data_IF_438678871991
#
_entry.id   IF_438678871991
#
_cell.length_a   1.000
_cell.length_b   1.000
_cell.length_c   1.000
_cell.angle_alpha   90.00
_cell.angle_beta   90.00
_cell.angle_gamma   90.00
#
_symmetry.space_group_name_H-M   'P 1'
#
loop_
_entity.id
_entity.type
_entity.pdbx_description
1 polymer ?
#
# COMPACT_ATOMS: atom_id res chain seq x y z
N UNK A 1 -4.00 -20.14 10.09
CA UNK A 1 -2.53 -20.28 8.65
C UNK A 1 -2.22 -21.27 8.82
N UNK A 2 -1.56 -21.84 8.15
CA UNK A 2 -0.49 -23.34 8.16
C UNK A 2 0.51 -22.67 9.08
N UNK A 3 1.20 -23.17 9.91
CA UNK A 3 2.62 -23.20 9.96
C UNK A 3 2.95 -24.04 8.15
N UNK A 4 3.45 -23.02 7.59
CA UNK A 4 3.57 -23.55 6.47
C UNK A 4 4.00 -24.54 5.87
N UNK A 5 2.79 -25.59 5.34
CA UNK A 5 3.00 -26.73 4.62
C UNK A 5 3.68 -27.07 2.82
N UNK A 6 3.47 -25.69 2.46
CA UNK A 6 4.15 -25.42 1.26
C UNK A 6 5.53 -24.75 1.07
N UNK A 7 6.39 -25.79 1.46
CA UNK A 7 7.88 -25.02 1.36
C UNK A 7 8.70 -26.16 0.27
N UNK A 8 9.38 -25.80 -0.61
CA UNK A 8 10.04 -26.60 -1.34
C UNK A 8 11.14 -27.42 -0.78
N UNK A 9 11.53 -28.48 -1.37
CA UNK A 9 12.73 -29.51 -0.37
C UNK A 9 13.87 -28.45 0.59
N UNK A 10 14.43 -27.19 -0.10
CA UNK A 10 15.00 -26.26 -0.10
C UNK A 10 14.44 -24.74 0.74
N UNK A 11 13.85 -25.10 1.56
CA UNK A 11 12.63 -23.78 2.53
C UNK A 11 12.40 -22.87 1.98
N UNK A 12 12.44 -22.22 0.50
CA UNK A 12 11.62 -21.60 -0.50
C UNK A 12 10.75 -21.48 -0.47
N UNK A 13 9.57 -20.01 -0.91
CA UNK A 13 8.25 -19.69 0.01
C UNK A 13 7.45 -20.34 -1.92
N UNK A 14 6.72 -20.94 -1.60
CA UNK A 14 6.12 -21.47 -2.98
C UNK A 14 4.83 -20.75 -2.76
N UNK A 15 4.48 -19.65 -3.65
CA UNK A 15 3.38 -18.66 -3.83
C UNK A 15 2.63 -19.51 -5.42
N UNK A 16 1.61 -19.62 -5.00
CA UNK A 16 0.76 -19.64 -6.46
C UNK A 16 1.00 -19.16 -7.57
N UNK A 17 0.96 -19.83 -8.98
CA UNK A 17 1.13 -19.25 -9.95
C UNK A 17 0.26 -18.15 -10.57
N UNK A 18 -0.29 -18.18 -9.47
CA UNK A 18 -1.93 -16.93 -9.82
C UNK A 18 -1.64 -15.60 -9.10
N UNK A 19 -0.38 -15.46 -8.16
CA UNK A 19 -0.12 -14.75 -7.01
C UNK A 19 1.16 -13.80 -7.50
N UNK A 20 1.22 -12.68 -7.26
CA UNK A 20 2.79 -11.67 -7.78
C UNK A 20 2.78 -11.66 -6.24
N UNK A 21 4.33 -11.13 -6.30
CA UNK A 21 4.80 -10.79 -5.48
C UNK A 21 4.96 -8.95 -5.82
N UNK A 22 4.37 -7.92 -4.71
CA UNK A 22 4.37 -6.93 -5.13
C UNK A 22 5.45 -6.43 -4.50
N UNK A 23 5.46 -6.71 -3.61
CA UNK A 23 6.91 -6.30 -2.03
C UNK A 23 7.46 -6.97 -1.67
N UNK A 24 9.15 -6.86 -1.35
CA UNK A 24 9.92 -7.73 -0.90
C UNK A 24 11.00 -6.99 -0.01
N UNK A 25 11.02 -6.91 1.12
CA UNK A 25 11.39 -6.58 2.41
C UNK A 25 12.87 -7.81 2.97
N UNK A 26 13.86 -7.40 2.56
CA UNK A 26 15.10 -8.01 3.78
C UNK A 26 15.41 -7.48 4.93
N UNK A 27 15.72 -8.28 6.03
CA UNK A 27 16.09 -8.15 7.16
C UNK A 27 15.20 -7.28 8.20
N UNK A 28 13.47 -7.79 8.14
CA UNK A 28 12.50 -8.12 8.44
C UNK A 28 12.60 -8.89 9.85
N UNK A 29 12.29 -8.25 11.13
CA UNK A 29 11.86 -8.50 12.14
C UNK A 29 10.47 -9.03 12.95
N UNK A 30 10.15 -9.78 13.03
CA UNK A 30 8.62 -10.92 13.25
C UNK A 30 8.50 -11.39 15.01
N UNK A 31 7.56 -9.92 15.92
CA UNK A 31 7.35 -10.21 17.24
C UNK A 31 5.96 -10.24 17.15
N UNK A 32 5.50 -11.23 18.32
CA UNK A 32 4.17 -11.64 18.85
C UNK A 32 4.22 -11.30 20.16
N UNK A 33 2.65 -10.52 20.98
CA UNK A 33 2.31 -10.17 21.84
C UNK A 33 0.97 -10.55 21.95
N UNK A 34 0.31 -10.59 22.99
CA UNK A 34 -0.72 -10.58 23.40
C UNK A 34 -1.66 -12.28 23.41
N UNK A 35 -0.91 -13.45 23.68
CA UNK A 35 -1.03 -14.60 22.97
C UNK A 35 -1.85 -15.04 24.41
N UNK A 36 -3.09 -16.00 24.38
CA UNK A 36 -3.15 -16.16 25.77
C UNK A 36 -1.79 -17.89 26.05
N UNK A 37 -1.40 -18.85 25.05
CA UNK A 37 -1.20 -19.06 24.84
C UNK A 37 0.41 -19.14 23.62
N UNK A 38 1.48 -19.08 23.68
CA UNK A 38 2.27 -18.82 22.95
C UNK A 38 3.23 -19.97 22.63
N UNK A 39 2.76 -20.84 20.86
CA UNK A 39 3.84 -22.02 21.11
C UNK A 39 5.10 -21.36 20.74
N UNK A 40 5.95 -22.50 20.12
CA UNK A 40 7.65 -22.39 20.27
C UNK A 40 7.63 -21.47 19.13
N UNK A 41 6.66 -21.64 18.13
CA UNK A 41 6.86 -20.84 16.67
C UNK A 41 6.66 -19.38 16.86
N UNK A 42 5.81 -19.06 18.48
CA UNK A 42 5.88 -17.81 18.24
C UNK A 42 6.45 -17.06 19.00
N UNK A 43 7.38 -17.80 19.82
CA UNK A 43 8.77 -17.38 20.70
C UNK A 43 9.71 -16.42 20.07
N UNK A 44 9.98 -15.38 21.18
CA UNK A 44 10.91 -15.27 20.75
C UNK A 44 11.33 -13.68 19.62
N UNK A 45 11.79 -12.98 18.92
CA UNK A 45 11.68 -12.27 17.55
C UNK A 45 12.53 -13.12 16.31
N UNK A 46 11.60 -13.28 15.36
CA UNK A 46 12.09 -13.99 14.47
C UNK A 46 12.66 -13.18 12.98
N UNK A 47 13.68 -13.21 12.81
CA UNK A 47 14.46 -12.32 11.51
C UNK A 47 14.19 -13.33 9.88
N UNK A 48 13.80 -12.46 9.20
CA UNK A 48 13.28 -12.94 7.95
C UNK A 48 13.49 -11.94 6.85
N UNK A 49 12.62 -12.16 5.76
CA UNK A 49 12.22 -11.72 4.38
C UNK A 49 10.73 -11.41 4.65
N UNK A 50 10.32 -10.41 4.54
CA UNK A 50 8.40 -9.84 4.30
C UNK A 50 8.36 -9.85 2.81
N UNK A 51 7.11 -10.24 2.28
CA UNK A 51 6.94 -10.34 1.20
C UNK A 51 5.42 -9.72 1.35
N UNK A 52 4.99 -8.99 0.07
CA UNK A 52 3.78 -8.58 0.21
C UNK A 52 2.75 -8.96 -1.22
N UNK A 53 1.54 -9.45 -1.30
CA UNK A 53 1.09 -10.05 -2.40
C UNK A 53 -0.25 -9.27 -2.30
N UNK A 54 -0.99 -9.36 -3.20
CA UNK A 54 -2.52 -8.41 -3.34
C UNK A 54 -3.06 -9.15 -1.79
N UNK A 55 -3.24 -10.55 -1.74
CA UNK A 55 -3.84 -10.58 -0.54
C UNK A 55 -3.74 -11.11 0.96
N UNK A 56 -2.30 -11.16 0.98
CA UNK A 56 -1.24 -11.39 2.01
C UNK A 56 0.19 -10.80 2.26
N UNK A 57 0.15 -10.96 3.55
CA UNK A 57 1.68 -10.80 4.01
C UNK A 57 1.92 -12.04 4.09
N UNK A 58 3.75 -12.63 3.95
CA UNK A 58 4.12 -13.47 4.48
C UNK A 58 5.38 -13.49 4.46
N UNK A 59 5.69 -13.63 5.74
CA UNK A 59 7.00 -13.45 6.62
C UNK A 59 7.75 -15.11 6.23
N UNK A 60 9.55 -14.80 6.13
CA UNK A 60 9.84 -16.20 5.86
C UNK A 60 10.97 -16.19 6.69
N UNK A 61 10.84 -17.22 7.79
CA UNK A 61 11.89 -17.08 8.72
C UNK A 61 13.37 -17.22 7.86
N UNK A 62 14.91 -16.81 8.54
CA UNK A 62 15.85 -17.10 8.08
C UNK A 62 16.79 -18.51 9.06
N UNK A 63 17.26 -19.53 8.18
CA UNK A 63 17.89 -20.35 8.87
C UNK A 63 16.45 -21.53 9.59
N UNK A 64 16.99 -21.72 10.31
CA UNK A 64 16.29 -23.32 11.20
C UNK A 64 15.07 -22.62 12.07
N UNK A 65 14.80 -21.70 12.13
CA UNK A 65 13.47 -21.35 13.04
C UNK A 65 12.36 -22.33 12.88
N UNK A 66 11.64 -22.80 14.11
CA UNK A 66 10.80 -23.34 14.65
C UNK A 66 9.61 -22.98 13.53
N UNK A 67 9.44 -21.33 13.01
CA UNK A 67 8.19 -20.77 12.27
C UNK A 67 7.96 -20.88 11.14
N UNK A 68 9.43 -21.38 10.72
CA UNK A 68 9.83 -21.65 9.37
C UNK A 68 9.17 -20.23 8.40
N UNK A 69 7.73 -20.48 8.63
CA UNK A 69 6.97 -19.37 7.68
C UNK A 69 5.66 -18.99 8.17
N UNK A 70 5.45 -17.36 8.11
CA UNK A 70 4.10 -17.19 8.45
C UNK A 70 3.32 -16.58 7.60
N UNK A 71 1.87 -16.45 7.06
CA UNK A 71 0.90 -16.24 6.04
C UNK A 71 0.33 -14.79 6.89
N UNK A 72 0.63 -14.16 6.64
CA UNK A 72 -0.73 -12.94 7.30
C UNK A 72 -1.85 -12.91 6.42
N UNK A 73 -3.26 -12.95 5.95
CA UNK A 73 -3.75 -13.13 5.32
C UNK A 73 -4.56 -11.40 5.48
N UNK A 74 -4.93 -10.58 4.67
CA UNK A 74 -5.52 -9.31 5.21
C UNK A 74 -7.34 -9.36 5.45
N UNK A 75 -6.96 -10.62 5.51
CA UNK A 75 -8.84 -10.71 5.74
C UNK A 75 -8.67 -11.00 7.68
N UNK A 76 -7.59 -11.46 7.87
CA UNK A 76 -7.71 -11.65 9.71
C UNK A 76 -6.66 -10.74 10.47
N UNK A 77 -6.13 -9.84 9.33
CA UNK A 77 -5.27 -8.64 10.38
C UNK A 77 -5.99 -7.82 10.62
N UNK A 78 -6.20 -7.17 11.85
CA UNK A 78 -6.84 -5.37 11.93
C UNK A 78 -5.94 -4.79 12.49
N UNK A 79 -6.43 -3.44 12.67
CA UNK A 79 -5.29 -2.37 13.27
C UNK A 79 -4.35 -1.96 12.54
N UNK A 80 -3.69 -2.31 11.67
CA UNK A 80 -2.47 -1.64 10.86
C UNK A 80 -2.12 -0.25 11.27
N UNK A 81 -0.97 -0.50 11.71
CA UNK A 81 0.13 1.03 11.64
C UNK A 81 1.22 1.10 11.19
N UNK A 82 1.92 1.89 10.31
CA UNK A 82 2.88 2.45 10.37
C UNK A 82 3.69 3.13 11.36
N UNK A 83 4.44 2.97 11.91
CA UNK A 83 5.45 3.93 13.05
C UNK A 83 6.48 4.13 13.09
N UNK A 84 7.11 5.45 12.94
CA UNK A 84 8.33 5.92 12.57
C UNK A 84 9.14 6.48 13.34
N UNK A 85 9.38 5.90 14.70
CA UNK A 85 10.67 6.49 15.74
C UNK A 85 11.54 7.05 15.16
N UNK A 86 11.63 8.23 15.74
CA UNK A 86 13.22 8.92 15.28
C UNK A 86 14.31 8.05 15.57
N UNK A 87 14.87 6.97 17.12
CA UNK A 87 15.67 6.89 17.09
C UNK A 87 15.68 5.20 16.68
N UNK A 88 14.70 4.42 16.50
CA UNK A 88 14.96 2.99 15.91
C UNK A 88 14.44 2.60 14.95
N UNK A 89 14.04 1.86 14.46
CA UNK A 89 13.47 1.59 12.83
C UNK A 89 12.67 1.35 12.73
N UNK A 90 11.68 1.73 12.00
CA UNK A 90 10.12 1.97 11.57
C UNK A 90 9.83 0.74 11.68
N UNK A 91 8.64 0.74 11.52
CA UNK A 91 8.10 -0.80 12.18
C UNK A 91 6.31 -0.55 11.82
N UNK A 92 5.82 -1.69 10.93
CA UNK A 92 4.40 -1.75 11.45
C UNK A 92 3.98 -3.07 12.41
N UNK A 93 2.78 -2.42 13.22
CA UNK A 93 2.21 -3.20 14.04
C UNK A 93 0.95 -3.62 13.84
N UNK A 94 0.15 -4.47 14.52
CA UNK A 94 -1.20 -4.49 14.34
C UNK A 94 -1.93 -6.16 15.10
N UNK A 95 -2.80 -6.06 15.33
CA UNK A 95 -3.63 -7.76 15.36
C UNK A 95 -3.55 -8.74 14.43
N UNK A 96 -3.52 -10.14 14.67
CA UNK A 96 -3.83 -11.13 13.80
C UNK A 96 -4.68 -12.00 14.38
N UNK A 97 -5.58 -12.87 13.72
CA UNK A 97 -6.46 -13.58 14.03
C UNK A 97 -6.37 -14.80 13.77
N UNK A 98 -6.33 -15.89 14.69
CA UNK A 98 -5.96 -17.55 14.29
C UNK A 98 -7.60 -17.56 13.24
N UNK A 99 -7.05 -18.29 12.18
CA UNK A 99 -8.06 -19.69 11.51
C UNK A 99 -8.17 -20.58 11.92
N UNK A 100 -9.59 -21.11 12.25
CA UNK A 100 -9.34 -22.20 12.52
C UNK A 100 -8.92 -23.50 11.38
N UNK A 101 -8.43 -24.75 11.90
CA UNK A 101 -7.51 -25.54 11.53
C UNK A 101 -5.90 -25.15 11.35
N UNK A 102 -5.47 -23.74 11.88
CA UNK A 102 -4.23 -22.71 11.51
C UNK A 102 -3.32 -23.48 12.60
N UNK A 103 -3.04 -24.46 13.36
CA UNK A 103 -2.12 -24.75 14.24
C UNK A 103 -2.01 -23.60 15.57
N UNK A 104 -2.57 -22.42 15.04
CA UNK A 104 -2.73 -21.52 16.56
C UNK A 104 -4.30 -21.21 17.12
N UNK A 105 -4.06 -20.52 17.69
CA UNK A 105 -5.98 -19.94 18.17
C UNK A 105 -5.70 -18.90 19.04
N UNK A 106 -6.97 -17.80 18.88
CA UNK A 106 -7.43 -16.87 19.39
C UNK A 106 -6.52 -15.78 19.04
N UNK A 107 -6.14 -14.36 19.62
CA UNK A 107 -5.29 -13.43 18.58
C UNK A 107 -4.03 -13.17 18.94
N UNK A 108 -3.35 -12.28 18.29
CA UNK A 108 -1.71 -11.72 18.58
C UNK A 108 -1.70 -10.69 18.33
N UNK A 109 -1.05 -9.71 18.81
CA UNK A 109 -0.45 -8.36 18.22
C UNK A 109 1.06 -9.05 17.65
N UNK A 110 0.56 -7.94 16.33
CA UNK A 110 2.15 -8.59 15.83
C UNK A 110 3.05 -7.13 15.56
N UNK A 111 4.36 -7.44 15.51
CA UNK A 111 5.00 -6.39 15.26
C UNK A 111 6.62 -6.74 14.32
N UNK A 112 6.40 -6.11 13.00
CA UNK A 112 6.77 -6.17 11.61
C UNK A 112 8.47 -4.98 11.39
N UNK A 113 9.48 -5.11 12.34
CA UNK A 113 10.48 -3.94 12.22
C UNK A 113 11.49 -4.48 11.38
N UNK A 114 11.65 -2.96 10.38
CA UNK A 114 12.16 -2.82 9.47
C UNK A 114 13.92 -2.62 9.48
N UNK A 115 14.76 -3.44 9.30
CA UNK A 115 15.99 -2.68 9.81
C UNK A 115 16.89 -2.28 8.71
N UNK A 116 16.30 -2.52 7.53
CA UNK A 116 17.65 -2.58 6.28
C UNK A 116 16.39 -1.20 5.66
N UNK A 117 15.38 -0.56 6.14
CA UNK A 117 14.07 0.31 5.83
C UNK A 117 13.05 -0.20 4.82
N UNK A 118 12.40 0.65 4.11
CA UNK A 118 11.09 0.01 2.84
C UNK A 118 10.19 -0.26 3.94
N UNK A 119 9.82 0.34 5.31
CA UNK A 119 8.57 0.38 5.98
C UNK A 119 7.23 1.05 5.31
N UNK A 120 7.80 2.56 5.06
CA UNK A 120 6.49 3.35 4.83
C UNK A 120 5.75 2.59 3.34
N UNK A 121 7.04 2.00 2.15
CA UNK A 121 6.01 2.42 0.97
C UNK A 121 6.06 0.87 0.87
N UNK A 122 6.62 0.13 1.72
CA UNK A 122 5.68 -1.35 2.16
C UNK A 122 3.90 -1.13 2.56
N UNK A 123 4.25 -0.38 3.63
CA UNK A 123 2.77 0.06 4.63
C UNK A 123 1.97 0.69 3.57
N UNK A 124 2.39 1.52 2.73
CA UNK A 124 1.34 2.42 0.95
C UNK A 124 0.99 1.17 0.86
N UNK A 125 1.60 0.43 0.05
CA UNK A 125 1.54 -0.59 -1.06
C UNK A 125 0.41 -1.44 -0.01
N UNK A 126 0.50 -1.90 1.01
CA UNK A 126 -0.10 -2.69 2.33
C UNK A 126 -1.47 -2.23 1.95
N UNK A 127 -1.84 -1.11 2.88
CA UNK A 127 -2.95 -0.72 3.03
C UNK A 127 -3.73 -0.42 1.77
N UNK A 128 -3.29 -0.12 0.70
CA UNK A 128 -3.88 -0.25 -0.77
C UNK A 128 -4.29 -1.63 -0.93
N UNK A 129 -3.40 -2.33 -0.88
CA UNK A 129 -4.29 -4.03 -1.25
C UNK A 129 -5.15 -4.25 -0.29
N UNK A 130 -5.11 -4.05 0.88
CA UNK A 130 -5.78 -4.35 1.91
C UNK A 130 -7.09 -3.96 1.82
N UNK A 131 -7.37 -2.85 1.63
CA UNK A 131 -8.55 -2.09 0.78
C UNK A 131 -9.17 -2.51 0.34
N UNK A 132 -8.41 -3.20 -0.96
CA UNK A 132 -9.12 -3.60 -2.38
C UNK A 132 -9.45 -5.65 -1.87
N UNK A 133 -8.90 -6.29 -1.41
CA UNK A 133 -8.71 -7.35 -0.48
C UNK A 133 -10.39 -7.35 0.35
N UNK A 134 -10.15 -6.47 1.04
CA UNK A 134 -11.71 -6.23 1.65
C UNK A 134 -12.90 -5.62 1.07
N UNK A 135 -12.93 -5.40 -0.38
CA UNK A 135 -13.63 -4.77 -1.30
C UNK A 135 -14.15 -5.82 -1.82
N UNK A 136 -13.30 -7.34 -2.07
CA UNK A 136 -13.11 -8.34 -3.41
C UNK A 136 -12.87 -7.82 -4.84
N UNK A 137 -12.27 -6.33 -4.69
CA UNK A 137 -11.35 -6.32 -5.99
C UNK A 137 -10.02 -6.68 -6.11
N UNK A 138 -9.99 -7.75 -7.49
CA UNK A 138 -8.46 -7.98 -7.48
C UNK A 138 -7.64 -6.69 -7.56
N UNK A 139 -6.52 -7.02 -7.12
CA UNK A 139 -5.25 -5.99 -7.52
C UNK A 139 -4.80 -5.74 -8.33
N UNK A 140 -4.42 -5.07 -9.59
CA UNK A 140 -3.84 -5.09 -10.94
C UNK A 140 -2.50 -4.54 -10.57
N UNK A 141 -1.56 -5.36 -11.36
CA UNK A 141 0.09 -5.53 -10.77
C UNK A 141 0.70 -4.65 -10.20
N UNK A 142 1.65 -4.42 -9.32
CA UNK A 142 2.20 -3.27 -8.61
C UNK A 142 3.77 -2.91 -9.52
N UNK A 143 3.12 -3.32 -11.08
CA UNK A 143 4.26 -2.99 -12.00
C UNK A 143 3.96 -1.57 -12.16
N UNK A 144 2.72 -0.62 -12.43
CA UNK A 144 2.32 0.38 -12.12
C UNK A 144 2.80 1.52 -11.47
N UNK A 145 3.73 1.59 -10.10
CA UNK A 145 4.16 2.29 -9.09
C UNK A 145 5.40 3.13 -9.48
N UNK A 146 5.49 3.35 -11.02
CA UNK A 146 6.31 4.38 -11.07
C UNK A 146 5.84 5.98 -11.05
N UNK A 147 6.72 6.67 -10.70
CA UNK A 147 6.07 8.22 -9.52
C UNK A 147 5.74 8.78 -11.07
N UNK A 148 4.72 9.14 -11.15
CA UNK A 148 4.53 9.95 -12.17
C UNK A 148 5.03 11.69 -11.92
N UNK A 149 5.84 12.10 -12.53
CA UNK A 149 5.75 13.93 -11.75
C UNK A 149 5.08 14.21 -12.73
N UNK A 150 4.30 15.45 -12.54
CA UNK A 150 3.09 15.76 -12.53
C UNK A 150 3.43 16.61 -14.98
N UNK A 151 2.96 16.33 -15.31
CA UNK A 151 3.02 16.78 -16.69
C UNK A 151 2.07 16.46 -17.54
N UNK A 152 1.41 18.40 -18.05
CA UNK A 152 0.38 18.06 -18.94
C UNK A 152 0.53 17.43 -20.01
N UNK A 153 -1.22 17.42 -20.43
CA UNK A 153 -1.20 17.29 -21.59
C UNK A 153 -1.21 16.15 -22.51
N UNK A 154 -2.53 15.42 -22.60
CA UNK A 154 -3.04 14.48 -23.82
C UNK A 154 -2.30 13.08 -23.30
N UNK A 155 -2.98 12.26 -23.23
CA UNK A 155 -2.75 10.69 -23.41
C UNK A 155 -4.23 10.52 -24.65
N UNK A 156 -3.84 9.46 -25.43
CA UNK A 156 -4.83 9.27 -26.26
C UNK A 156 -6.12 8.33 -25.91
N UNK A 157 -7.14 8.70 -26.53
CA UNK A 157 -8.17 7.94 -26.06
C UNK A 157 -8.71 6.73 -26.36
N UNK A 158 -9.61 5.83 -25.60
CA UNK A 158 -9.41 4.40 -25.29
C UNK A 158 -9.96 4.07 -26.71
N UNK A 159 -9.32 2.79 -27.20
CA UNK A 159 -10.42 1.95 -28.13
C UNK A 159 -11.52 1.74 -28.43
N UNK A 160 -12.85 2.53 -28.97
CA UNK A 160 -13.73 1.51 -28.86
C UNK A 160 -14.30 0.40 -30.15
N UNK A 161 -14.79 -1.07 -29.54
CA UNK A 161 -15.00 -1.28 -30.36
C UNK A 161 -16.45 -1.61 -30.76
N UNK A 162 -16.68 -1.49 -32.40
CA UNK A 162 -17.35 -2.19 -32.97
C UNK A 162 -17.71 -1.55 -34.51
N UNK A 163 -17.36 -1.83 -35.96
CA UNK A 163 -18.28 -2.30 -36.92
C UNK A 163 -18.51 -0.92 -37.72
N UNK A 164 -18.54 -1.33 -39.01
CA UNK A 164 -18.40 -0.45 -39.90
C UNK A 164 -20.08 0.30 -40.41
N UNK A 165 -20.02 1.44 -40.80
CA UNK A 165 -20.64 2.03 -41.89
C UNK A 165 -21.08 3.47 -42.26
N UNK A 166 -21.15 3.42 -43.50
CA UNK A 166 -21.37 5.42 -43.94
C UNK A 166 -21.22 6.40 -43.00
N UNK A 167 -20.81 7.34 -44.06
CA UNK A 167 -21.03 8.85 -44.34
C UNK A 167 -21.99 9.21 -45.74
N UNK A 168 -22.59 10.63 -45.82
CA UNK A 168 -21.94 11.93 -45.45
C UNK A 168 -23.06 12.79 -44.58
N UNK A 169 -23.28 13.92 -44.34
CA UNK A 169 -23.15 15.36 -44.71
C UNK A 169 -23.32 16.19 -43.21
N UNK A 170 -22.49 17.34 -43.91
CA UNK A 170 -22.62 18.68 -43.47
C UNK A 170 -23.80 19.72 -43.04
N UNK A 171 -23.85 20.04 -42.18
CA UNK A 171 -24.86 21.32 -41.88
C UNK A 171 -24.68 22.27 -40.97
N UNK A 172 -24.49 23.35 -41.46
CA UNK A 172 -23.96 24.59 -40.90
C UNK A 172 -25.27 25.49 -39.98
N UNK A 173 -25.00 26.45 -39.34
CA UNK A 173 -25.45 27.43 -39.11
C UNK A 173 -26.33 27.71 -37.53
N UNK A 174 -25.85 28.16 -36.56
CA UNK A 174 -26.55 28.60 -35.52
C UNK A 174 -26.04 29.32 -34.44
N UNK A 175 -25.63 30.40 -34.64
CA UNK A 175 -25.66 31.87 -33.60
C UNK A 175 -25.84 31.78 -32.51
N UNK A 176 -25.08 32.04 -31.46
CA UNK A 176 -25.41 32.84 -30.50
C UNK A 176 -23.70 33.60 -29.83
N UNK A 177 -24.00 35.15 -29.38
CA UNK A 177 -23.08 35.51 -28.34
C UNK A 177 -22.45 35.65 -27.03
N UNK A 178 -21.69 35.94 -26.75
CA UNK A 178 -21.85 36.16 -24.83
C UNK A 178 -22.13 37.60 -24.55
N UNK A 179 -22.46 37.71 -23.51
CA UNK A 179 -21.12 37.43 -22.78
C UNK A 179 -22.43 37.35 -20.86
N UNK A 180 -21.55 37.20 -19.75
CA UNK A 180 -21.44 37.03 -17.96
C UNK A 180 -22.35 37.83 -17.90
N UNK A 181 -23.24 37.25 -16.38
CA UNK A 181 -22.41 37.52 -15.02
C UNK A 181 -22.63 36.69 -13.91
N UNK A 182 -21.34 36.61 -12.93
CA UNK A 182 -21.82 36.29 -11.46
C UNK A 182 -20.38 35.70 -11.15
N UNK A 183 -19.37 36.65 -10.55
CA UNK A 183 -19.87 37.22 -9.16
C UNK A 183 -19.01 36.88 -8.31
N UNK A 184 -17.95 37.34 -8.20
CA UNK A 184 -17.12 37.25 -6.67
C UNK A 184 -16.37 38.74 -6.29
N UNK A 185 -16.25 39.19 -5.37
CA UNK A 185 -15.96 40.12 -4.56
C UNK A 185 -14.10 40.17 -4.87
N UNK A 186 -14.07 41.54 -5.35
CA UNK A 186 -12.78 41.79 -5.33
C UNK A 186 -12.46 42.22 -3.99
N UNK A 187 -10.81 41.81 -3.56
CA UNK A 187 -10.17 42.11 -2.60
C UNK A 187 -9.27 43.56 -3.39
N UNK A 188 -9.56 44.39 -2.14
CA UNK A 188 -8.85 45.86 -2.79
C UNK A 188 -6.99 45.77 -3.01
N UNK A 189 -7.06 45.70 -3.81
CA UNK A 189 -5.30 46.19 -4.45
C UNK A 189 -5.00 47.11 -3.29
N UNK A 190 -3.69 46.92 -2.25
CA UNK A 190 -3.05 48.76 -1.91
C UNK A 190 -2.58 49.62 -3.36
N UNK A 191 -2.61 51.10 -3.30
CA UNK A 191 -1.80 52.17 -4.29
C UNK A 191 -0.73 51.93 -4.21
N UNK A 192 -0.03 51.63 -5.56
CA UNK A 192 1.44 51.83 -5.50
C UNK A 192 1.77 53.03 -5.12
N UNK A 193 3.27 53.32 -4.29
CA UNK A 193 3.93 54.55 -4.76
C UNK A 193 3.45 55.31 -3.29
N UNK A 194 4.61 55.22 -2.54
CA UNK A 194 5.03 56.18 -1.28
C UNK A 194 6.21 55.25 -0.79
N UNK A 195 7.27 56.02 -0.62
CA UNK A 195 8.98 55.20 -0.02
C UNK A 195 9.07 55.32 0.99
N UNK A 196 9.31 53.88 1.32
CA UNK A 196 9.57 53.77 2.81
C UNK A 196 10.47 54.04 3.59
N UNK A 197 10.65 54.22 4.76
CA UNK A 197 12.02 54.59 5.76
C UNK A 197 12.13 53.14 6.68
N UNK A 198 13.32 53.04 6.91
CA UNK A 198 13.87 51.77 7.25
C UNK A 198 13.42 51.27 8.55
N UNK A 199 13.08 50.14 9.05
CA UNK A 199 12.59 49.87 10.06
C UNK A 199 14.32 49.24 11.02
N UNK A 200 13.88 50.13 11.87
CA UNK A 200 14.81 50.01 13.50
C UNK A 200 14.47 48.97 14.13
N UNK A 201 15.46 47.43 14.27
CA UNK A 201 15.01 46.84 14.96
C UNK A 201 15.34 47.25 16.24
N UNK A 202 14.55 46.82 17.17
CA UNK A 202 14.88 46.08 19.06
C UNK A 202 13.84 45.79 19.54
#
# INVERSE_FOLDING_TARGET
>A
MALNRNHSQAGGLVIDNSESILKECKDVELSFSDMANKPEAFKHTKKGMLYLTPYRMIFLSKGKDPMQSFMMPFYLVKGCSIEQPVFSANYIKGTIHAKPGGGWEGQASFKLTFNSGGAIEFGQVMFKVATNASRGIPTQNAAAYAYTPAANGYGPPPPTVNGPYLYPAPQTNGYFAPPQPMGYPYAPVPPEGKEVPPIVLG
#
